data_IF_044026458676
#
_entry.id   IF_044026458676
#
_cell.length_a   1.000
_cell.length_b   1.000
_cell.length_c   1.000
_cell.angle_alpha   90.00
_cell.angle_beta   90.00
_cell.angle_gamma   90.00
#
_symmetry.space_group_name_H-M   'P 1'
#
loop_
_entity.id
_entity.type
_entity.pdbx_description
1 polymer ?
#
# COMPACT_ATOMS: atom_id res chain seq x y z
N UNK A 1 2.75 23.82 42.68
CA UNK A 1 3.29 23.01 42.64
C UNK A 1 2.52 21.42 41.99
N UNK A 2 3.28 21.40 40.35
CA UNK A 2 2.60 20.21 40.34
C UNK A 2 2.39 18.75 40.47
N UNK A 3 1.29 18.17 41.06
CA UNK A 3 0.91 16.64 41.56
C UNK A 3 1.65 15.47 40.01
N UNK A 4 2.54 15.18 40.39
CA UNK A 4 2.83 13.97 39.83
C UNK A 4 2.44 13.24 40.14
N UNK A 5 1.55 12.81 40.09
CA UNK A 5 0.99 11.17 40.29
C UNK A 5 1.88 10.39 39.45
N UNK A 6 2.26 9.52 40.42
CA UNK A 6 3.07 8.31 39.90
C UNK A 6 2.24 7.51 39.83
N UNK A 7 1.29 7.14 38.61
CA UNK A 7 0.29 6.13 38.55
C UNK A 7 0.56 4.75 38.49
N UNK A 8 0.99 4.25 39.78
CA UNK A 8 1.00 2.55 39.79
C UNK A 8 0.11 2.00 38.94
N UNK A 9 0.83 1.96 37.64
CA UNK A 9 -0.02 1.61 36.67
C UNK A 9 0.16 -0.27 37.13
N UNK A 10 -1.73 -0.79 37.42
CA UNK A 10 -1.82 -1.82 38.01
C UNK A 10 -1.28 -3.11 36.89
N UNK A 11 -0.86 -4.10 37.52
CA UNK A 11 -0.06 -5.08 36.41
C UNK A 11 -1.30 -5.73 35.23
N UNK A 12 -2.53 -5.27 35.83
CA UNK A 12 -3.34 -5.55 34.65
C UNK A 12 -3.94 -4.66 33.48
N UNK A 13 -2.82 -3.27 33.68
CA UNK A 13 -3.24 -2.38 32.08
C UNK A 13 -1.87 -2.20 31.24
N UNK A 14 -1.00 -2.99 31.94
CA UNK A 14 0.72 -3.24 30.87
C UNK A 14 0.23 -3.69 29.57
N UNK A 15 0.23 -3.31 28.43
CA UNK A 15 0.55 -3.65 26.94
C UNK A 15 1.35 -5.11 26.95
N UNK A 16 0.69 -6.53 26.74
CA UNK A 16 1.75 -7.67 25.95
C UNK A 16 1.61 -7.41 24.95
N UNK A 17 2.89 -7.91 24.33
CA UNK A 17 3.56 -8.48 23.02
C UNK A 17 3.35 -10.08 22.90
N UNK A 18 2.96 -10.10 21.42
CA UNK A 18 2.78 -11.77 21.28
C UNK A 18 3.52 -11.74 20.08
N UNK A 19 3.67 -12.70 19.84
CA UNK A 19 3.89 -12.95 17.75
C UNK A 19 2.65 -13.59 17.68
N UNK A 20 2.74 -13.36 16.28
CA UNK A 20 1.60 -13.77 15.53
C UNK A 20 1.39 -15.61 15.33
N UNK A 21 0.22 -16.33 15.51
CA UNK A 21 0.60 -17.80 15.35
C UNK A 21 -1.06 -17.91 14.42
N UNK A 22 -0.61 -18.98 13.46
CA UNK A 22 -1.62 -19.10 12.84
C UNK A 22 -3.19 -19.80 13.42
N UNK A 23 -3.23 -20.10 14.83
CA UNK A 23 -4.07 -20.04 15.50
C UNK A 23 -5.14 -18.28 15.83
N UNK A 24 -3.94 -17.10 15.47
CA UNK A 24 -4.92 -16.47 15.76
C UNK A 24 -5.21 -15.80 14.28
N UNK A 25 -5.40 -16.55 13.23
CA UNK A 25 -5.76 -15.76 11.81
C UNK A 25 -7.07 -15.13 12.20
N UNK A 26 -8.20 -15.94 12.29
CA UNK A 26 -8.92 -15.32 12.28
C UNK A 26 -9.65 -13.55 13.42
N UNK A 27 -8.85 -14.10 14.45
CA UNK A 27 -8.40 -12.74 15.08
C UNK A 27 -8.02 -11.46 15.04
N UNK A 28 -7.01 -12.06 13.76
CA UNK A 28 -5.94 -10.91 13.28
C UNK A 28 -7.05 -10.34 12.56
N UNK A 29 -7.72 -11.39 11.25
CA UNK A 29 -8.20 -10.85 10.20
C UNK A 29 -9.77 -9.59 10.66
N UNK A 30 -10.23 -10.31 11.75
CA UNK A 30 -11.29 -9.33 12.84
C UNK A 30 -10.94 -8.27 12.79
N UNK A 31 -9.59 -7.79 13.38
CA UNK A 31 -8.72 -6.87 14.26
C UNK A 31 -8.81 -5.95 12.48
N UNK A 32 -8.22 -6.35 11.46
CA UNK A 32 -7.70 -5.61 10.26
C UNK A 32 -9.05 -4.93 9.97
N UNK A 33 -10.12 -6.18 9.78
CA UNK A 33 -11.34 -5.57 9.21
C UNK A 33 -11.80 -4.10 9.75
N UNK A 34 -12.12 -4.02 11.25
CA UNK A 34 -12.41 -3.52 11.94
C UNK A 34 -11.62 -1.87 12.04
N UNK A 35 -10.07 -2.45 11.88
CA UNK A 35 -9.46 -1.04 11.99
C UNK A 35 -9.28 0.19 11.72
N UNK A 36 -9.12 1.08 11.78
CA UNK A 36 -9.25 2.39 11.40
C UNK A 36 -8.40 3.07 10.33
N UNK A 37 -6.79 1.85 10.17
CA UNK A 37 -6.43 2.38 8.70
C UNK A 37 -5.76 0.66 8.11
N UNK A 38 -6.58 -0.28 8.55
CA UNK A 38 -6.48 -1.58 8.12
C UNK A 38 -7.02 -1.53 6.49
N UNK A 39 -6.20 -2.64 5.77
CA UNK A 39 -6.50 -2.45 4.40
C UNK A 39 -6.06 -4.38 3.87
N UNK A 40 -7.01 -4.68 2.80
CA UNK A 40 -6.96 -6.12 2.64
C UNK A 40 -5.68 -7.04 2.42
N UNK A 41 -4.71 -6.26 2.10
CA UNK A 41 -3.23 -6.32 1.81
C UNK A 41 -2.54 -7.08 3.62
N UNK A 42 -3.22 -6.99 4.55
CA UNK A 42 -2.96 -6.77 5.93
C UNK A 42 -3.51 -8.29 6.59
N UNK A 43 -4.57 -8.95 5.48
CA UNK A 43 -5.60 -10.13 5.55
C UNK A 43 -4.36 -10.99 5.63
N UNK A 44 -4.59 -12.31 6.37
CA UNK A 44 -3.35 -13.07 6.49
C UNK A 44 -3.53 -13.95 4.92
N UNK A 45 -4.81 -14.25 4.58
CA UNK A 45 -4.85 -14.58 3.35
C UNK A 45 -3.84 -13.76 2.00
N UNK A 46 -3.93 -12.40 2.14
CA UNK A 46 -2.92 -11.67 1.34
C UNK A 46 -1.51 -12.00 1.89
N UNK A 47 -1.25 -11.38 2.87
CA UNK A 47 0.54 -11.45 3.93
C UNK A 47 1.07 -12.87 3.77
N UNK A 48 0.48 -14.00 3.53
CA UNK A 48 1.16 -15.33 4.19
C UNK A 48 1.12 -15.52 2.03
N UNK A 49 0.68 -15.44 1.16
CA UNK A 49 0.92 -15.98 -0.24
C UNK A 49 2.47 -15.55 -0.53
N UNK A 50 3.17 -15.04 -0.08
CA UNK A 50 4.98 -15.36 0.16
C UNK A 50 5.63 -15.47 1.31
N UNK A 51 4.92 -16.45 2.15
CA UNK A 51 6.39 -16.52 3.30
C UNK A 51 7.02 -17.17 2.83
N UNK A 52 7.33 -17.86 1.81
CA UNK A 52 8.65 -18.38 0.94
C UNK A 52 9.32 -17.73 1.14
N UNK A 53 9.32 -16.19 0.45
CA UNK A 53 10.19 -14.87 0.98
C UNK A 53 10.93 -14.17 2.10
N UNK A 54 9.29 -14.71 2.93
CA UNK A 54 9.42 -12.95 4.07
C UNK A 54 9.01 -13.87 5.31
N UNK A 55 9.99 -14.52 6.22
CA UNK A 55 9.95 -14.91 7.63
C UNK A 55 8.88 -13.73 8.46
N UNK A 56 7.74 -14.72 8.71
CA UNK A 56 6.65 -13.56 8.81
C UNK A 56 7.70 -13.32 10.53
N UNK A 57 7.36 -11.73 11.26
CA UNK A 57 7.20 -12.05 12.55
C UNK A 57 6.55 -10.85 13.04
N UNK A 58 5.40 -10.81 12.62
CA UNK A 58 3.99 -10.20 12.67
C UNK A 58 3.94 -10.13 14.75
N UNK A 59 3.41 -9.15 14.88
CA UNK A 59 3.10 -9.15 16.80
C UNK A 59 1.65 -8.11 16.60
N UNK A 60 1.12 -9.08 17.52
CA UNK A 60 -0.31 -8.33 18.18
C UNK A 60 0.31 -8.18 19.63
N UNK A 61 -0.43 -6.90 19.33
CA UNK A 61 -0.59 -5.92 21.10
C UNK A 61 -1.38 -6.18 21.95
N UNK A 62 -1.64 -6.36 23.27
CA UNK A 62 -2.39 -6.67 23.79
C UNK A 62 -2.68 -5.87 25.38
N UNK A 63 -3.84 -5.79 24.73
CA UNK A 63 -4.08 -4.67 26.30
C UNK A 63 -5.68 -5.56 27.02
N UNK A 64 -5.52 -5.75 28.28
CA UNK A 64 -6.38 -6.78 28.86
C UNK A 64 -6.64 -7.92 28.22
N UNK A 65 -6.07 -8.09 27.74
CA UNK A 65 -5.87 -9.99 27.15
C UNK A 65 -6.76 -9.64 25.38
N UNK A 66 -6.77 -8.38 25.24
CA UNK A 66 -7.57 -8.34 23.93
C UNK A 66 -6.94 -7.38 23.04
N UNK A 67 -6.73 -7.45 21.36
CA UNK A 67 -5.69 -6.90 20.75
C UNK A 67 -6.17 -5.59 20.72
N UNK A 68 -4.99 -4.46 21.10
CA UNK A 68 -5.26 -3.09 20.74
C UNK A 68 -4.81 -2.52 19.71
N UNK A 69 -3.91 -3.43 19.23
CA UNK A 69 -2.94 -3.32 17.81
C UNK A 69 -2.28 -4.49 17.28
N UNK A 70 -1.93 -3.78 15.71
CA UNK A 70 -1.34 -5.30 15.23
C UNK A 70 -0.23 -4.48 14.46
N UNK A 71 1.12 -5.00 14.04
CA UNK A 71 2.27 -4.77 13.82
C UNK A 71 2.37 -6.03 12.95
N UNK A 72 2.06 -5.61 11.52
CA UNK A 72 2.86 -6.76 10.33
C UNK A 72 4.12 -6.55 10.31
N UNK A 73 4.49 -7.78 10.32
CA UNK A 73 6.02 -7.56 10.22
C UNK A 73 6.93 -9.19 9.96
N UNK A 74 7.95 -8.63 9.64
CA UNK A 74 9.04 -9.70 8.65
C UNK A 74 10.12 -9.39 9.96
N UNK A 75 11.30 -10.44 9.96
CA UNK A 75 12.19 -10.21 10.57
C UNK A 75 13.48 -10.79 9.53
N UNK A 76 14.48 -10.29 9.23
CA UNK A 76 15.93 -10.28 8.74
C UNK A 76 17.27 -9.98 9.63
N UNK A 77 18.12 -11.23 10.27
CA UNK A 77 18.81 -11.10 10.92
C UNK A 77 17.91 -10.51 12.48
N UNK A 78 18.78 -9.44 12.34
CA UNK A 78 18.38 -8.18 14.12
C UNK A 78 17.70 -7.18 13.97
N UNK A 79 17.23 -7.21 12.40
CA UNK A 79 16.11 -6.35 12.12
C UNK A 79 15.06 -6.72 11.86
N UNK A 80 14.16 -5.99 12.56
CA UNK A 80 12.46 -6.36 12.71
C UNK A 80 12.02 -5.27 10.72
N UNK A 81 11.79 -6.07 10.14
CA UNK A 81 10.75 -4.89 9.18
C UNK A 81 9.35 -4.67 9.35
N UNK A 82 8.57 -3.57 9.21
CA UNK A 82 7.31 -3.45 8.98
C UNK A 82 6.31 -3.75 7.45
N UNK A 83 7.01 -4.96 7.12
CA UNK A 83 6.72 -5.89 6.03
C UNK A 83 7.73 -5.37 4.74
N UNK A 84 8.61 -5.88 4.57
CA UNK A 84 9.19 -5.75 3.57
C UNK A 84 7.87 -6.15 1.83
N UNK A 85 7.70 -7.24 2.12
CA UNK A 85 6.62 -7.62 1.07
C UNK A 85 5.46 -6.78 1.05
N UNK A 86 5.07 -6.04 1.83
CA UNK A 86 3.65 -4.64 0.94
C UNK A 86 4.29 -3.66 0.95
N UNK A 87 3.09 -2.98 0.43
CA UNK A 87 3.62 -1.66 -0.26
C UNK A 87 3.92 -0.45 0.64
N UNK A 88 2.95 -0.79 1.84
CA UNK A 88 3.01 0.13 3.04
C UNK A 88 2.65 -1.22 4.32
N UNK A 89 3.25 -0.52 5.55
CA UNK A 89 3.13 -1.32 6.63
C UNK A 89 2.57 -0.50 7.87
N UNK A 90 3.02 -0.53 9.25
CA UNK A 90 2.91 0.35 10.24
C UNK A 90 1.85 -0.54 11.21
N UNK A 91 1.79 0.04 11.73
CA UNK A 91 0.96 0.01 13.62
C UNK A 91 -0.42 -0.02 12.70
N UNK A 92 -1.19 -1.32 13.04
CA UNK A 92 -2.83 -1.31 13.39
C UNK A 92 -3.53 -0.78 13.97
N UNK A 93 -4.42 -0.06 14.24
CA UNK A 93 -4.99 0.49 15.64
C UNK A 93 -6.55 0.47 14.85
N UNK A 94 -7.45 0.33 16.20
CA UNK A 94 -8.74 0.49 15.75
C UNK A 94 -9.59 1.82 16.87
N UNK A 95 -10.61 2.34 16.23
CA UNK A 95 -11.02 3.32 16.55
C UNK A 95 -11.16 3.87 18.75
N UNK A 96 -10.96 3.03 19.23
CA UNK A 96 -10.56 2.76 20.18
C UNK A 96 -9.09 3.64 20.85
N UNK A 97 -7.97 3.79 20.06
CA UNK A 97 -6.85 4.26 19.73
C UNK A 97 -6.99 5.10 20.09
N UNK A 98 -5.83 5.89 21.23
CA UNK A 98 -5.33 6.73 21.11
C UNK A 98 -4.16 7.03 21.51
N UNK A 99 -3.44 8.47 21.39
CA UNK A 99 -2.21 9.41 21.32
C UNK A 99 -1.57 8.17 22.63
N UNK A 100 -1.90 8.74 23.73
CA UNK A 100 -1.28 8.07 24.96
C UNK A 100 -1.11 6.58 24.72
N UNK A 101 -2.01 6.06 24.93
CA UNK A 101 -2.40 4.38 24.67
C UNK A 101 -0.86 4.21 23.11
N UNK A 102 -1.20 4.43 22.08
CA UNK A 102 -0.16 4.30 21.00
C UNK A 102 1.01 4.52 21.48
N UNK A 103 1.69 5.54 22.09
CA UNK A 103 2.33 6.30 22.82
C UNK A 103 3.06 4.51 23.54
N UNK A 104 2.69 3.94 24.64
CA UNK A 104 2.70 3.25 25.88
C UNK A 104 2.58 1.90 25.10
N UNK A 105 1.99 1.34 24.15
CA UNK A 105 2.19 0.38 23.11
C UNK A 105 3.54 0.51 22.74
N UNK A 106 4.51 1.42 21.83
CA UNK A 106 5.77 1.53 21.68
C UNK A 106 6.37 1.56 22.25
N UNK A 107 6.41 2.16 23.77
CA UNK A 107 7.12 1.63 24.76
C UNK A 107 7.58 0.35 25.26
N UNK A 108 6.49 -0.73 25.14
CA UNK A 108 5.86 -1.46 25.27
C UNK A 108 7.04 -2.71 24.49
N UNK A 109 6.69 -2.34 23.01
CA UNK A 109 6.99 -2.85 21.90
C UNK A 109 8.48 -2.72 22.12
N UNK A 110 9.35 -1.63 22.17
CA UNK A 110 10.65 -1.07 22.22
C UNK A 110 11.34 -2.51 23.64
N UNK A 111 10.61 -2.43 24.40
CA UNK A 111 11.24 -3.38 25.98
C UNK A 111 11.01 -4.91 24.93
N UNK A 112 10.10 -5.14 25.02
CA UNK A 112 10.40 -6.65 23.85
C UNK A 112 10.99 -7.00 23.04
N UNK A 113 11.34 -6.04 21.93
CA UNK A 113 12.29 -5.90 20.70
C UNK A 113 13.87 -6.28 21.30
N UNK A 114 13.72 -5.26 22.04
CA UNK A 114 15.27 -5.69 22.86
C UNK A 114 15.76 -7.11 23.57
N UNK A 115 14.55 -7.78 24.33
CA UNK A 115 14.67 -8.86 25.17
C UNK A 115 14.86 -9.90 23.74
N UNK A 116 14.52 -9.92 22.34
CA UNK A 116 14.04 -10.75 21.69
C UNK A 116 15.40 -10.33 20.84
N UNK A 117 16.56 -9.85 20.45
CA UNK A 117 17.56 -9.42 20.63
C UNK A 117 17.35 -8.57 19.08
N UNK A 118 16.06 -8.30 18.92
CA UNK A 118 16.29 -6.76 17.53
C UNK A 118 17.12 -5.70 17.55
N UNK A 119 17.77 -4.83 17.03
CA UNK A 119 18.95 -3.90 17.59
C UNK A 119 18.08 -3.37 15.87
N UNK A 120 17.36 -3.27 15.41
CA UNK A 120 16.66 -2.35 14.48
C UNK A 120 15.38 -2.45 13.94
N UNK A 121 14.79 -1.59 13.67
CA UNK A 121 13.28 -1.30 13.49
C UNK A 121 13.03 -0.72 12.01
N UNK A 122 12.69 -1.48 10.92
CA UNK A 122 12.02 -0.48 9.86
C UNK A 122 10.84 -0.53 9.69
N UNK A 123 10.20 0.60 9.91
CA UNK A 123 9.30 0.96 9.65
C UNK A 123 8.29 1.77 8.23
N UNK A 124 7.34 1.19 7.22
CA UNK A 124 7.00 1.31 6.40
C UNK A 124 5.61 2.19 7.00
N UNK A 125 5.45 3.58 7.11
CA UNK A 125 4.49 4.24 7.59
C UNK A 125 3.59 3.53 6.50
N UNK A 126 2.08 3.60 6.62
CA UNK A 126 1.09 3.67 5.99
C UNK A 126 0.87 4.99 5.23
N UNK A 127 0.48 5.56 4.25
CA UNK A 127 0.18 6.56 3.46
C UNK A 127 -1.14 7.22 4.24
N UNK A 128 -1.46 8.23 4.65
CA UNK A 128 -2.50 8.96 5.15
C UNK A 128 -4.24 8.64 4.61
N UNK A 129 -3.92 8.59 2.85
CA UNK A 129 -5.01 8.69 1.98
C UNK A 129 -5.30 7.23 2.10
N UNK A 130 -4.83 6.15 2.90
CA UNK A 130 -5.47 4.62 3.12
C UNK A 130 -6.39 4.68 4.48
N UNK A 131 -5.97 6.00 5.18
CA UNK A 131 -6.52 5.37 6.64
C UNK A 131 -8.34 6.10 6.30
N UNK A 132 -8.88 5.11 6.96
CA UNK A 132 -10.59 5.16 6.84
C UNK A 132 -10.75 6.79 7.66
N UNK A 133 -10.14 6.24 8.89
CA UNK A 133 -10.27 7.55 10.18
C UNK A 133 -8.96 7.92 9.90
N UNK A 134 -8.54 9.25 10.88
CA UNK A 134 -7.37 9.60 11.18
C UNK A 134 -6.80 8.57 12.06
N UNK A 135 -5.14 8.40 11.93
CA UNK A 135 -4.57 7.19 12.32
C UNK A 135 -3.19 7.41 11.97
N UNK A 136 -2.29 8.92 12.58
CA UNK A 136 -1.33 8.78 12.56
C UNK A 136 -0.60 9.11 13.97
N UNK A 137 -1.09 8.63 14.86
CA UNK A 137 -0.96 8.77 16.31
C UNK A 137 0.70 7.71 16.47
N UNK A 138 1.13 6.59 15.20
CA UNK A 138 2.19 6.14 15.50
C UNK A 138 3.41 6.78 15.04
N UNK A 139 3.10 7.95 13.81
CA UNK A 139 4.08 8.82 13.73
C UNK A 139 4.34 9.72 14.71
N UNK A 140 3.66 9.98 15.90
CA UNK A 140 3.68 10.86 17.01
C UNK A 140 4.73 10.24 17.72
N UNK A 141 4.31 8.62 18.18
CA UNK A 141 5.02 8.00 18.78
C UNK A 141 6.14 7.42 18.28
N UNK A 142 6.40 7.49 17.00
CA UNK A 142 8.09 7.26 16.41
C UNK A 142 8.92 8.18 16.37
N UNK A 143 8.55 9.66 17.11
CA UNK A 143 9.55 10.99 17.31
C UNK A 143 9.33 10.48 18.94
N UNK A 144 8.63 10.67 19.32
CA UNK A 144 8.44 11.44 20.83
C UNK A 144 9.02 9.85 21.92
N UNK A 145 8.57 8.05 21.37
CA UNK A 145 9.08 8.00 22.30
C UNK A 145 9.98 6.62 21.74
N UNK A 146 10.50 6.26 20.57
CA UNK A 146 11.27 5.41 19.57
C UNK A 146 12.44 6.59 19.35
N UNK A 147 12.64 7.80 18.86
CA UNK A 147 13.81 9.00 18.69
C UNK A 147 13.63 8.22 17.09
N UNK A 148 12.79 7.77 16.69
CA UNK A 148 13.22 7.26 15.10
C UNK A 148 13.38 8.34 13.62
N UNK A 149 13.91 8.27 13.19
CA UNK A 149 14.67 8.88 11.88
C UNK A 149 13.98 8.51 10.57
N UNK A 150 13.94 9.25 10.06
CA UNK A 150 13.19 9.53 8.19
C UNK A 150 14.68 8.47 7.35
N UNK A 151 14.28 7.60 7.08
CA UNK A 151 15.38 6.94 6.54
C UNK A 151 15.03 6.97 5.52
N UNK A 152 13.72 6.72 4.52
CA UNK A 152 13.90 6.86 2.97
C UNK A 152 11.95 7.66 3.01
N UNK A 153 11.88 8.69 1.75
CA UNK A 153 10.41 9.28 1.32
C UNK A 153 9.97 9.16 -0.09
N UNK A 154 9.53 8.52 -0.35
CA UNK A 154 9.24 8.63 -1.68
C UNK A 154 8.13 8.94 -1.70
N UNK A 155 7.86 9.11 -2.78
CA UNK A 155 7.07 10.38 -3.54
C UNK A 155 5.57 9.67 -4.63
N UNK A 156 4.19 9.38 -4.19
CA UNK A 156 3.33 8.66 -5.38
C UNK A 156 2.49 10.03 -6.26
N UNK A 157 1.55 9.86 -6.88
CA UNK A 157 1.06 10.48 -7.15
C UNK A 157 -0.79 10.25 -6.97
N UNK A 158 -1.53 11.08 -6.75
CA UNK A 158 -2.72 10.44 -6.18
C UNK A 158 -3.86 11.60 -6.17
N UNK A 159 -4.93 11.43 -7.14
CA UNK A 159 -6.33 12.16 -7.21
C UNK A 159 -7.07 11.89 -6.28
N UNK A 160 -8.42 13.25 -5.86
CA UNK A 160 -8.93 13.33 -5.60
C UNK A 160 -10.12 12.93 -6.31
N UNK A 161 -10.85 11.35 -6.39
CA UNK A 161 -11.77 11.52 -7.43
C UNK A 161 -13.24 12.34 -7.46
N UNK A 162 -13.47 12.81 -6.18
CA UNK A 162 -14.70 13.61 -5.89
C UNK A 162 -14.51 15.27 -6.66
N UNK A 163 -13.30 15.64 -6.51
CA UNK A 163 -12.90 16.46 -7.30
C UNK A 163 -11.38 16.63 -8.03
N UNK A 164 -11.75 15.91 -9.41
CA UNK A 164 -10.37 15.57 -10.13
C UNK A 164 -9.91 16.67 -10.49
N UNK A 165 -8.44 17.19 -10.75
CA UNK A 165 -8.02 18.03 -11.60
C UNK A 165 -8.37 17.26 -13.38
N UNK A 166 -8.11 18.85 -13.72
CA UNK A 166 -8.33 18.46 -15.58
C UNK A 166 -6.49 17.72 -16.16
N UNK A 167 -7.40 16.86 -17.00
CA UNK A 167 -6.07 16.67 -17.44
C UNK A 167 -5.28 17.61 -18.01
N UNK A 168 -4.05 17.32 -18.51
CA UNK A 168 -3.33 17.96 -19.63
C UNK A 168 -3.56 18.02 -20.88
N UNK A 169 -3.27 18.77 -21.95
CA UNK A 169 -3.52 18.95 -23.14
C UNK A 169 -3.24 17.68 -24.13
N UNK A 170 -1.94 17.17 -23.57
CA UNK A 170 -1.61 16.10 -24.04
C UNK A 170 -2.53 14.94 -24.08
N UNK A 171 -2.91 14.53 -22.22
CA UNK A 171 -3.60 13.87 -22.03
C UNK A 171 -4.73 14.05 -22.54
N UNK A 172 -5.48 14.84 -23.24
CA UNK A 172 -6.75 15.29 -23.79
C UNK A 172 -6.39 15.06 -25.33
N UNK A 173 -5.48 15.03 -25.80
CA UNK A 173 -5.28 14.71 -27.50
C UNK A 173 -4.90 13.12 -27.26
N UNK A 174 -4.37 12.48 -26.28
CA UNK A 174 -4.37 11.40 -26.69
C UNK A 174 -5.38 10.50 -26.21
N UNK A 175 -5.94 10.87 -25.90
CA UNK A 175 -7.57 10.46 -25.22
C UNK A 175 -9.11 10.75 -26.22
N UNK A 176 -8.68 12.03 -27.15
CA UNK A 176 -9.02 11.87 -28.58
C UNK A 176 -9.01 11.04 -29.47
N UNK A 177 -7.32 10.57 -29.37
CA UNK A 177 -6.42 9.70 -30.16
C UNK A 177 -7.42 8.46 -30.15
N UNK A 178 -7.07 8.07 -28.74
CA UNK A 178 -7.61 6.20 -28.67
C UNK A 178 -9.36 6.28 -29.14
N UNK A 179 -10.10 7.37 -28.40
CA UNK A 179 -11.46 7.35 -29.28
C UNK A 179 -11.93 7.19 -31.10
N UNK A 180 -11.40 7.67 -31.61
CA UNK A 180 -10.93 7.88 -32.70
C UNK A 180 -10.55 6.58 -33.77
N UNK A 181 -9.29 6.11 -32.64
CA UNK A 181 -8.76 4.67 -33.34
C UNK A 181 -9.90 3.46 -32.77
N UNK A 182 -10.80 3.38 -31.83
CA UNK A 182 -11.95 2.85 -31.59
C UNK A 182 -11.40 2.20 -30.64
N UNK A 183 -10.33 2.38 -29.65
CA UNK A 183 -10.03 1.77 -28.37
C UNK A 183 -11.00 1.60 -27.40
N UNK A 184 -11.39 0.51 -26.62
CA UNK A 184 -12.28 0.40 -25.37
C UNK A 184 -11.83 -0.22 -24.40
N UNK A 185 -12.23 0.13 -23.00
CA UNK A 185 -11.96 -0.29 -22.00
C UNK A 185 -12.74 -1.78 -21.70
N UNK A 186 -12.30 -3.11 -21.34
CA UNK A 186 -13.04 -3.78 -20.61
C UNK A 186 -12.68 -4.35 -19.06
N UNK A 187 -13.32 -5.00 -18.12
CA UNK A 187 -13.25 -5.27 -16.79
C UNK A 187 -12.80 -6.77 -17.74
N UNK A 188 -11.23 -6.94 -17.11
CA UNK A 188 -10.81 -8.82 -17.92
C UNK A 188 -10.47 -9.55 -17.29
N UNK A 189 -10.57 -10.70 -17.21
CA UNK A 189 -9.90 -11.58 -16.29
C UNK A 189 -8.62 -12.37 -16.85
N UNK A 190 -8.00 -11.51 -17.92
CA UNK A 190 -7.61 -12.32 -19.17
C UNK A 190 -5.78 -11.87 -18.22
N UNK A 191 -5.61 -12.05 -17.21
CA UNK A 191 -4.12 -12.29 -16.47
C UNK A 191 -2.70 -12.11 -17.43
N UNK A 192 -3.27 -13.64 -18.23
CA UNK A 192 -1.79 -13.85 -18.65
C UNK A 192 -1.68 -12.67 -19.64
N UNK A 193 -2.36 -12.61 -20.70
CA UNK A 193 -2.48 -11.16 -21.74
C UNK A 193 -1.87 -9.57 -21.11
N UNK A 194 -1.98 -9.75 -20.01
CA UNK A 194 -1.23 -8.25 -19.15
C UNK A 194 -0.38 -8.55 -18.65
N UNK A 195 0.52 -9.80 -18.32
CA UNK A 195 1.35 -10.15 -17.30
C UNK A 195 2.55 -10.18 -18.47
N UNK A 196 2.33 -10.72 -19.68
CA UNK A 196 3.49 -10.73 -20.76
C UNK A 196 3.82 -9.64 -21.15
N UNK A 197 2.19 -8.81 -20.90
CA UNK A 197 2.59 -7.30 -22.03
C UNK A 197 3.64 -6.36 -20.46
N UNK A 198 3.19 -6.50 -19.54
CA UNK A 198 3.95 -6.06 -17.99
C UNK A 198 5.41 -6.64 -18.27
N UNK A 199 5.41 -7.90 -18.65
CA UNK A 199 7.07 -8.70 -18.63
C UNK A 199 7.79 -7.88 -19.75
N UNK A 200 7.51 -7.38 -20.89
CA UNK A 200 7.52 -7.30 -21.83
C UNK A 200 8.42 -5.87 -22.14
N UNK A 201 7.20 -5.03 -21.18
CA UNK A 201 7.82 -3.82 -20.28
C UNK A 201 8.76 -3.44 -19.47
N UNK A 202 8.82 -4.48 -18.75
CA UNK A 202 9.79 -4.50 -17.62
C UNK A 202 11.57 -4.72 -18.37
N UNK A 203 11.31 -5.85 -18.94
CA UNK A 203 12.58 -6.57 -19.69
C UNK A 203 13.23 -5.62 -20.63
N UNK A 204 12.41 -4.83 -21.66
CA UNK A 204 13.09 -3.84 -22.63
C UNK A 204 13.62 -2.50 -21.70
N UNK A 205 12.48 -2.23 -20.52
CA UNK A 205 13.64 -1.11 -20.30
C UNK A 205 13.64 -0.79 -18.81
N UNK A 206 13.83 -1.86 -17.85
CA UNK A 206 14.42 -2.08 -16.75
C UNK A 206 15.31 -3.33 -16.56
N UNK A 207 15.36 -4.19 -17.35
CA UNK A 207 15.97 -5.96 -17.39
C UNK A 207 15.63 -6.06 -16.48
N UNK A 208 14.08 -6.18 -16.14
CA UNK A 208 13.81 -6.95 -15.03
C UNK A 208 12.47 -7.59 -15.28
N UNK A 209 11.87 -8.27 -14.26
CA UNK A 209 10.73 -8.91 -14.08
C UNK A 209 10.11 -8.97 -12.99
N UNK A 210 8.00 -8.72 -13.20
CA UNK A 210 7.24 -8.47 -12.52
C UNK A 210 7.85 -9.13 -10.95
N UNK A 211 7.38 -8.26 -10.06
CA UNK A 211 8.01 -8.98 -8.54
C UNK A 211 6.51 -10.31 -8.42
N UNK A 212 5.58 -10.10 -8.93
CA UNK A 212 4.35 -11.06 -8.92
C UNK A 212 4.80 -12.13 -9.89
N UNK A 213 4.72 -13.57 -9.64
CA UNK A 213 4.66 -14.28 -10.98
C UNK A 213 2.79 -14.39 -11.41
N UNK A 214 2.70 -14.97 -12.94
CA UNK A 214 0.81 -14.79 -13.07
C UNK A 214 0.43 -15.71 -12.09
N UNK A 215 1.06 -16.77 -11.80
CA UNK A 215 0.26 -17.79 -10.60
C UNK A 215 0.20 -16.93 -9.85
N UNK A 216 0.96 -15.94 -8.83
CA UNK A 216 0.45 -15.23 -7.74
C UNK A 216 -0.83 -14.27 -8.11
N UNK A 217 -0.87 -13.60 -9.52
CA UNK A 217 -1.55 -12.60 -9.74
C UNK A 217 -2.97 -13.15 -9.81
N UNK A 218 -3.16 -14.90 -10.18
CA UNK A 218 -4.29 -15.74 -10.08
C UNK A 218 -4.59 -15.82 -8.74
N UNK A 219 -4.05 -16.31 -7.87
CA UNK A 219 -4.07 -16.61 -6.53
C UNK A 219 -4.61 -15.15 -6.12
N UNK A 220 -4.28 -14.37 -5.94
CA UNK A 220 -4.40 -12.92 -5.21
C UNK A 220 -6.17 -12.48 -5.54
N UNK A 221 -5.84 -12.64 -7.12
CA UNK A 221 -7.15 -12.12 -7.82
C UNK A 221 -8.40 -13.20 -7.45
N UNK A 222 -8.33 -14.58 -7.07
CA UNK A 222 -9.24 -15.67 -6.53
C UNK A 222 -9.41 -15.64 -5.23
N UNK A 223 -8.28 -14.92 -4.24
CA UNK A 223 -8.95 -14.54 -2.73
C UNK A 223 -9.01 -13.48 -2.79
N UNK A 224 -9.25 -12.65 -3.37
CA UNK A 224 -9.82 -11.08 -2.90
C UNK A 224 -10.52 -10.44 -4.29
N UNK A 225 -11.59 -11.36 -4.93
CA UNK A 225 -12.47 -10.99 -6.23
C UNK A 225 -12.87 -9.22 -6.24
N UNK A 226 -13.08 -9.08 -4.84
CA UNK A 226 -13.96 -7.64 -4.77
C UNK A 226 -12.87 -6.15 -4.84
N UNK A 227 -11.19 -6.85 -4.63
CA UNK A 227 -10.23 -5.84 -4.26
C UNK A 227 -9.34 -5.65 -5.26
N UNK A 228 -9.29 -6.56 -5.90
CA UNK A 228 -8.60 -6.97 -6.84
C UNK A 228 -9.17 -6.98 -8.13
N UNK A 229 -8.93 -6.06 -8.91
CA UNK A 229 -9.34 -6.04 -10.70
C UNK A 229 -8.40 -5.65 -11.38
N UNK A 230 -8.44 -6.58 -13.12
CA UNK A 230 -7.67 -5.97 -14.12
C UNK A 230 -8.69 -5.48 -14.95
N UNK A 231 -8.18 -3.92 -15.64
CA UNK A 231 -8.58 -3.68 -17.00
C UNK A 231 -7.85 -3.55 -17.89
N UNK A 232 -8.01 -3.85 -18.97
CA UNK A 232 -7.47 -4.00 -19.93
C UNK A 232 -8.31 -3.05 -21.13
N UNK A 233 -7.36 -2.11 -22.46
CA UNK A 233 -7.60 -1.16 -22.80
C UNK A 233 -7.81 -2.03 -24.40
N UNK A 234 -8.19 -2.55 -25.21
CA UNK A 234 -8.24 -3.52 -26.57
C UNK A 234 -8.39 -2.86 -27.73
N UNK A 235 -8.04 -2.86 -28.72
CA UNK A 235 -8.23 -2.11 -30.25
C UNK A 235 -9.18 -2.43 -30.65
N UNK A 236 -9.17 -2.42 -32.13
CA UNK A 236 -10.68 -2.74 -32.87
C UNK A 236 -10.21 -4.18 -32.99
N UNK A 237 -8.98 -5.17 -32.98
CA UNK A 237 -8.81 -5.90 -33.75
C UNK A 237 -9.12 -7.45 -32.25
N UNK A 238 -9.73 -6.70 -30.88
CA UNK A 238 -9.70 -7.15 -29.74
C UNK A 238 -8.17 -8.04 -29.07
N UNK A 239 -7.08 -7.21 -29.80
CA UNK A 239 -5.92 -7.51 -28.82
C UNK A 239 -5.61 -6.39 -28.04
N UNK A 240 -5.38 -6.83 -26.63
CA UNK A 240 -5.46 -5.80 -25.58
C UNK A 240 -3.72 -4.95 -25.87
N UNK A 241 -4.25 -3.53 -25.53
CA UNK A 241 -2.52 -2.56 -26.44
C UNK A 241 -2.47 -1.91 -24.83
N UNK A 242 -2.78 -2.35 -23.66
CA UNK A 242 -2.48 -1.46 -22.44
C UNK A 242 -3.53 -1.87 -21.31
N UNK A 243 -3.08 -1.68 -19.97
CA UNK A 243 -4.14 -2.06 -19.12
C UNK A 243 -3.41 -1.59 -17.49
N UNK A 244 -4.40 -1.91 -16.56
CA UNK A 244 -3.79 -1.78 -15.05
C UNK A 244 -4.44 -3.00 -14.08
N UNK A 245 -3.93 -3.43 -13.48
CA UNK A 245 -3.91 -4.57 -12.53
C UNK A 245 -4.05 -3.55 -10.79
N UNK A 246 -5.07 -3.28 -10.45
CA UNK A 246 -5.32 -2.41 -9.25
C UNK A 246 -5.70 -2.96 -7.99
N UNK A 247 -5.88 -2.43 -6.64
CA UNK A 247 -5.68 -2.75 -5.75
C UNK A 247 -7.27 -1.69 -5.20
N UNK A 248 -8.11 -2.03 -4.78
CA UNK A 248 -9.52 -1.21 -4.39
C UNK A 248 -9.60 -1.41 -2.75
N UNK A 249 -8.97 -0.52 -2.28
CA UNK A 249 -9.25 -0.59 -0.80
C UNK A 249 -10.25 -0.17 0.22
N UNK A 250 -11.48 0.24 -1.05
CA UNK A 250 -12.54 1.17 -0.43
C UNK A 250 -12.26 2.63 -0.25
N UNK A 251 -10.95 2.79 0.09
CA UNK A 251 -10.96 3.99 0.04
C UNK A 251 -9.80 4.35 -0.65
N UNK A 252 -8.80 4.00 -1.54
CA UNK A 252 -7.61 3.95 -2.39
C UNK A 252 -7.83 2.77 -3.38
N UNK A 253 -8.23 3.21 -4.84
CA UNK A 253 -7.86 2.31 -5.97
C UNK A 253 -6.01 2.52 -6.45
N UNK A 254 -5.74 1.82 -6.15
CA UNK A 254 -4.16 1.79 -6.27
C UNK A 254 -3.99 1.05 -7.42
N UNK A 255 -3.00 1.77 -8.52
CA UNK A 255 -2.52 0.90 -9.52
C UNK A 255 -1.59 0.63 -9.61
N UNK A 256 -1.66 -0.77 -8.73
CA UNK A 256 -0.43 -1.61 -8.57
C UNK A 256 0.59 -2.34 -9.75
N UNK A 257 0.14 -2.09 -10.74
CA UNK A 257 0.71 -2.29 -11.84
C UNK A 257 -0.20 -2.03 -13.05
N UNK A 258 0.93 -1.05 -14.18
CA UNK A 258 0.56 -0.60 -15.56
C UNK A 258 1.31 -0.40 -16.72
N UNK A 259 0.91 -1.67 -17.90
CA UNK A 259 1.59 -1.33 -18.94
C UNK A 259 0.40 -1.09 -20.23
N UNK A 260 1.58 -0.94 -21.27
CA UNK A 260 1.14 -0.73 -22.19
C UNK A 260 1.81 -1.54 -23.79
N UNK A 261 1.58 -1.74 -24.61
CA UNK A 261 2.42 -2.12 -26.04
C UNK A 261 2.59 -0.81 -26.27
N UNK A 262 3.45 -0.71 -27.26
CA UNK A 262 4.11 0.20 -28.26
C UNK A 262 3.01 0.87 -29.39
N UNK A 263 2.40 -0.11 -30.01
CA UNK A 263 0.82 0.12 -30.70
C UNK A 263 -0.07 1.59 -29.74
N UNK A 264 -0.62 0.49 -28.30
CA UNK A 264 -0.51 1.08 -27.30
C UNK A 264 -0.28 2.20 -26.63
N UNK A 265 0.92 2.67 -26.83
CA UNK A 265 1.12 4.22 -26.47
C UNK A 265 1.31 5.09 -27.47
N UNK A 266 1.04 4.40 -28.76
CA UNK A 266 1.22 5.51 -30.02
C UNK A 266 -0.71 5.74 -30.34
N UNK A 267 -1.57 5.19 -29.92
CA UNK A 267 -2.54 5.47 -29.94
C UNK A 267 -3.31 6.02 -28.46
N UNK A 268 -2.87 6.18 -27.50
CA UNK A 268 -3.04 6.87 -26.02
C UNK A 268 -3.82 5.92 -25.69
N UNK A 269 -3.52 4.64 -25.25
CA UNK A 269 -4.62 3.20 -24.45
C UNK A 269 -4.42 3.93 -23.05
N UNK A 270 -3.45 4.47 -22.65
CA UNK A 270 -3.69 4.62 -21.36
C UNK A 270 -4.10 5.97 -20.57
N UNK A 271 -4.35 6.90 -21.85
CA UNK A 271 -4.86 8.04 -22.26
C UNK A 271 -6.57 7.69 -21.78
N UNK A 272 -7.17 6.63 -22.42
CA UNK A 272 -8.14 6.54 -22.47
C UNK A 272 -8.63 5.40 -21.14
N UNK A 273 -7.71 4.43 -20.75
CA UNK A 273 -7.95 3.87 -19.08
C UNK A 273 -7.89 5.14 -17.75
N UNK A 274 -7.16 5.80 -18.06
CA UNK A 274 -7.17 6.95 -16.72
C UNK A 274 -8.76 7.18 -16.83
N UNK A 275 -9.33 8.20 -18.25
CA UNK A 275 -10.21 8.67 -18.31
C UNK A 275 -11.90 7.81 -18.00
N UNK A 276 -11.74 6.62 -18.14
CA UNK A 276 -12.60 5.91 -17.44
C UNK A 276 -12.63 5.20 -16.17
N UNK A 277 -11.55 4.81 -15.74
CA UNK A 277 -10.86 4.76 -14.41
C UNK A 277 -11.73 5.71 -13.54
N UNK A 278 -11.27 7.64 -13.89
CA UNK A 278 -11.36 8.23 -12.78
C UNK A 278 -12.70 8.96 -13.27
N UNK A 279 -12.93 8.95 -14.21
CA UNK A 279 -14.36 10.18 -14.44
C UNK A 279 -15.76 9.01 -14.51
N UNK A 280 -15.46 7.59 -14.86
CA UNK A 280 -16.51 6.85 -14.90
C UNK A 280 -16.74 5.43 -13.58
N UNK A 281 -15.36 4.82 -13.89
CA UNK A 281 -15.83 3.51 -13.02
C UNK A 281 -15.72 3.68 -11.33
N UNK A 282 -14.36 4.55 -11.18
CA UNK A 282 -14.50 5.11 -9.80
C UNK A 282 -14.78 6.30 -9.14
N UNK A 283 -15.31 7.04 -10.55
CA UNK A 283 -15.96 8.50 -9.63
C UNK A 283 -16.57 8.54 -8.46
N UNK A 284 -17.40 8.09 -7.88
CA UNK A 284 -17.72 7.58 -6.28
C UNK A 284 -17.08 7.68 -5.65
N UNK A 285 -15.76 6.77 -5.81
CA UNK A 285 -14.65 6.62 -4.89
C UNK A 285 -14.09 7.95 -4.35
N UNK A 286 -12.80 7.66 -3.20
CA UNK A 286 -12.12 8.78 -2.86
C UNK A 286 -11.06 9.50 -3.24
N UNK A 287 -10.24 8.20 -3.43
CA UNK A 287 -8.90 8.52 -4.04
C UNK A 287 -8.47 7.25 -4.95
N UNK A 288 -7.49 7.96 -6.24
CA UNK A 288 -6.96 6.75 -6.90
C UNK A 288 -5.77 7.45 -6.77
N UNK A 289 -4.66 6.15 -6.84
CA UNK A 289 -3.02 6.50 -6.32
C UNK A 289 -2.66 5.58 -7.47
N UNK A 290 -1.45 5.93 -8.23
CA UNK A 290 -0.42 6.03 -9.01
C UNK A 290 0.42 5.28 -8.75
N UNK A 291 0.84 5.33 -7.67
CA UNK A 291 1.81 4.37 -7.04
C UNK A 291 3.20 5.74 -7.25
N UNK A 292 4.64 4.75 -6.60
CA UNK A 292 5.62 5.74 -6.49
C UNK A 292 6.03 6.05 -7.86
N UNK A 293 7.18 7.56 -7.69
CA UNK A 293 7.47 8.25 -8.95
C UNK A 293 8.94 7.93 -8.48
N UNK A 294 9.76 7.10 -7.12
CA UNK A 294 10.97 7.86 -7.40
C UNK A 294 11.92 6.30 -7.18
N UNK A 295 12.96 6.30 -7.63
CA UNK A 295 14.02 5.51 -7.75
C UNK A 295 15.19 5.65 -6.70
N UNK A 296 16.05 4.45 -6.57
CA UNK A 296 16.95 4.61 -5.34
C UNK A 296 16.58 5.12 -4.10
N UNK A 297 15.47 3.93 -3.33
CA UNK A 297 14.57 4.44 -2.11
C UNK A 297 14.14 5.83 -1.64
N UNK A 298 13.75 6.59 -2.94
CA UNK A 298 13.49 7.90 -2.98
C UNK A 298 14.17 9.10 -3.01
N UNK A 299 15.83 8.65 -3.33
CA UNK A 299 16.36 9.42 -3.61
C UNK A 299 16.62 10.57 -4.91
N UNK A 300 16.27 9.81 -6.18
CA UNK A 300 15.97 10.43 -7.52
C UNK A 300 14.73 10.54 -7.74
N UNK A 301 13.92 11.47 -8.46
CA UNK A 301 12.63 11.61 -8.70
C UNK A 301 12.91 10.83 -10.40
N UNK A 302 11.66 10.40 -10.59
CA UNK A 302 11.62 9.73 -12.00
C UNK A 302 10.81 10.82 -12.65
N UNK A 303 11.26 12.08 -13.07
CA UNK A 303 10.72 13.22 -13.69
C UNK A 303 9.41 12.96 -15.16
N UNK A 304 9.99 11.58 -15.95
CA UNK A 304 8.92 11.48 -16.79
C UNK A 304 7.76 10.43 -16.40
N UNK A 305 7.75 9.81 -15.36
CA UNK A 305 6.89 9.30 -14.55
C UNK A 305 6.06 10.08 -13.63
N UNK A 306 6.29 10.98 -13.23
CA UNK A 306 6.03 12.05 -12.16
C UNK A 306 4.96 12.63 -13.65
N UNK A 307 5.52 13.47 -14.13
CA UNK A 307 4.95 14.16 -15.09
C UNK A 307 3.81 13.33 -15.83
N UNK A 308 3.69 11.95 -16.37
CA UNK A 308 2.83 11.34 -16.59
C UNK A 308 2.00 11.28 -15.51
N UNK A 309 1.72 11.20 -14.66
CA UNK A 309 0.75 10.80 -13.48
C UNK A 309 0.16 11.99 -13.44
N UNK A 310 0.82 13.52 -13.58
CA UNK A 310 1.03 14.59 -13.13
C UNK A 310 -0.20 15.19 -14.41
N UNK A 311 -0.19 14.83 -15.53
CA UNK A 311 -0.73 15.10 -16.71
C UNK A 311 -2.18 14.53 -16.66
N UNK A 312 -2.22 13.41 -15.75
CA UNK A 312 -3.77 12.84 -14.87
C UNK A 312 -4.38 13.81 -14.12
N UNK A 313 -3.94 14.49 -13.66
CA UNK A 313 -4.40 15.24 -12.54
C UNK A 313 -4.14 14.72 -11.04
N UNK A 314 -2.91 13.98 -10.82
CA UNK A 314 -2.14 13.57 -9.59
C UNK A 314 -1.53 14.30 -9.09
N UNK A 315 -1.58 14.25 -7.69
CA UNK A 315 -0.46 14.90 -6.88
C UNK A 315 0.03 14.36 -6.06
N UNK A 316 1.07 14.84 -5.25
CA UNK A 316 2.37 14.38 -4.62
C UNK A 316 1.69 13.66 -2.78
N UNK A 317 1.68 12.48 -2.69
CA UNK A 317 1.35 11.78 -1.38
C UNK A 317 2.73 11.08 -1.02
N UNK A 318 3.18 11.67 0.17
CA UNK A 318 4.77 10.75 0.64
C UNK A 318 4.36 9.49 1.09
N UNK A 319 5.28 8.74 0.75
CA UNK A 319 5.46 7.17 1.28
C UNK A 319 6.76 7.00 1.89
N UNK A 320 6.64 6.98 3.60
CA UNK A 320 8.14 7.94 4.15
C UNK A 320 8.17 6.35 5.20
N UNK A 321 9.38 5.70 5.39
CA UNK A 321 10.12 4.64 5.85
C UNK A 321 10.75 5.52 7.28
N UNK A 322 10.60 4.96 8.28
CA UNK A 322 11.41 5.51 9.07
C UNK A 322 12.27 4.19 9.71
N UNK A 323 13.02 4.67 10.94
CA UNK A 323 14.17 3.93 11.65
C UNK A 323 14.42 4.23 12.61
N UNK A 324 14.56 3.07 13.67
CA UNK A 324 14.98 3.54 15.11
C UNK A 324 15.84 1.99 15.65
N UNK A 325 16.45 2.03 16.77
CA UNK A 325 16.78 1.32 17.36
C UNK A 325 16.27 0.80 19.23
N UNK A 326 15.73 -0.11 19.29
CA UNK A 326 14.58 -0.16 20.16
C UNK A 326 15.00 0.01 21.64
#
# INVERSE_FOLDING_TARGET
>A
EPYRRQRQMCIRDRFEIKRYEPSHEQAWNDFVARSKNGTFLFDRRFMDYHSDRFADSSLMILRKGRIYALLPANRVGDTLHSHQGLTYGGLLTDAKATAEGVMEAFGALNAWLRNEGVRRVTYKAMPWIYHRLPAEEDLYALTQVCHARLLTREISSTILLQQPLRFTESRKSGLRKALREGLYMEDSGDLAAFWQMLDDNLASRHHTHPVHSLDELHLLQGRFPQQIHLYLIYNKEKEPVGGTWVFDTGQVVHTQYIASTEEGKAHGALDLLFDELINRRYREGIYLDFGKSTEEGGRVLNEHLIFQKEGFGGRGVCYDTYEWEP
#
